data_IF_937218264877
#
_entry.id   IF_937218264877
#
_cell.length_a   1.000
_cell.length_b   1.000
_cell.length_c   1.000
_cell.angle_alpha   90.00
_cell.angle_beta   90.00
_cell.angle_gamma   90.00
#
_symmetry.space_group_name_H-M   'P 1'
#
loop_
_entity.id
_entity.type
_entity.pdbx_description
1 polymer ?
#
# COMPACT_ATOMS: atom_id res chain seq x y z
N UNK A 1 8.26 -8.78 11.81
CA UNK A 1 8.72 -10.43 11.50
C UNK A 1 8.57 -11.03 12.88
N UNK A 2 8.27 -11.61 12.59
CA UNK A 2 8.65 -12.93 13.95
C UNK A 2 10.08 -13.24 13.57
N UNK A 3 10.96 -12.88 14.33
CA UNK A 3 12.63 -13.39 14.38
C UNK A 3 12.43 -14.80 15.19
N UNK A 4 12.46 -16.11 14.57
CA UNK A 4 12.29 -17.30 15.11
C UNK A 4 14.00 -17.68 14.95
N UNK A 5 14.68 -17.67 16.52
CA UNK A 5 15.77 -17.72 17.01
C UNK A 5 16.19 -19.29 15.71
N UNK A 6 17.45 -19.05 15.05
CA UNK A 6 17.61 -20.36 14.75
C UNK A 6 17.83 -21.34 15.21
N UNK A 7 17.80 -22.31 15.79
CA UNK A 7 18.53 -23.37 16.33
C UNK A 7 19.99 -23.29 16.32
N UNK A 8 21.18 -23.94 16.98
CA UNK A 8 22.20 -24.25 16.64
C UNK A 8 22.53 -25.60 16.74
N UNK A 9 22.49 -26.45 15.11
CA UNK A 9 22.80 -27.77 14.94
C UNK A 9 23.96 -28.49 16.30
N UNK A 10 23.74 -29.19 16.82
CA UNK A 10 24.55 -30.22 17.65
C UNK A 10 26.05 -30.47 17.00
N UNK A 11 26.95 -29.95 18.23
CA UNK A 11 28.54 -29.97 17.09
C UNK A 11 28.72 -28.73 16.92
N UNK A 12 28.07 -27.65 16.74
CA UNK A 12 28.45 -26.12 16.59
C UNK A 12 28.65 -25.28 17.90
N UNK A 13 29.81 -24.97 17.73
CA UNK A 13 30.09 -23.67 18.96
C UNK A 13 30.24 -22.39 18.45
N UNK A 14 29.31 -21.42 18.78
CA UNK A 14 28.98 -19.67 18.71
C UNK A 14 30.56 -18.91 19.10
N UNK A 15 30.81 -18.26 17.98
CA UNK A 15 32.25 -18.03 18.63
C UNK A 15 31.81 -16.88 19.46
N UNK A 16 32.36 -15.72 20.75
CA UNK A 16 32.27 -14.96 21.14
C UNK A 16 32.48 -13.45 20.26
N UNK A 17 31.46 -13.08 20.34
CA UNK A 17 30.78 -11.13 19.83
C UNK A 17 31.98 -10.48 20.55
N UNK A 18 32.36 -9.27 20.00
CA UNK A 18 33.30 -8.15 21.05
C UNK A 18 32.47 -7.73 22.21
N UNK A 19 31.33 -8.19 22.02
CA UNK A 19 30.60 -7.66 23.84
C UNK A 19 30.74 -8.62 24.80
N UNK A 20 31.64 -9.82 24.32
CA UNK A 20 31.68 -10.97 25.15
C UNK A 20 30.24 -11.67 25.23
N UNK A 21 29.54 -11.35 24.66
CA UNK A 21 28.68 -12.56 24.83
C UNK A 21 28.58 -13.93 23.67
N UNK A 22 28.07 -15.00 23.58
CA UNK A 22 27.75 -15.97 22.59
C UNK A 22 27.30 -15.19 21.24
N UNK A 23 27.84 -15.59 20.29
CA UNK A 23 26.99 -15.42 18.81
C UNK A 23 25.69 -16.07 18.58
N UNK A 24 25.16 -15.29 17.64
CA UNK A 24 23.63 -16.12 17.45
C UNK A 24 23.90 -16.45 16.20
N UNK A 25 22.86 -17.28 15.32
CA UNK A 25 23.35 -17.77 14.13
C UNK A 25 22.24 -17.12 13.35
N UNK A 26 22.39 -16.67 12.02
CA UNK A 26 21.34 -16.31 11.00
C UNK A 26 21.58 -16.75 9.82
N UNK A 27 20.64 -16.76 9.07
CA UNK A 27 20.80 -17.07 7.48
C UNK A 27 20.61 -15.63 6.64
N UNK A 28 21.45 -15.86 5.47
CA UNK A 28 21.51 -14.52 4.62
C UNK A 28 20.37 -14.93 3.74
N UNK A 29 19.01 -13.65 2.77
CA UNK A 29 18.41 -13.76 2.39
C UNK A 29 19.06 -12.87 0.87
N UNK A 30 20.40 -12.45 1.12
CA UNK A 30 21.04 -12.18 -0.27
C UNK A 30 21.52 -13.25 -1.39
N UNK A 31 20.98 -12.80 -2.53
CA UNK A 31 21.32 -13.56 -3.58
C UNK A 31 22.80 -14.53 -3.94
N UNK A 32 23.92 -13.82 -3.99
CA UNK A 32 24.66 -14.53 -3.94
C UNK A 32 25.32 -15.03 -2.33
N UNK A 33 24.80 -14.92 -1.19
CA UNK A 33 24.50 -15.60 -0.17
C UNK A 33 23.54 -16.81 0.50
N UNK A 34 22.56 -16.43 -0.53
CA UNK A 34 21.36 -17.13 0.09
C UNK A 34 21.84 -18.35 1.06
N UNK A 35 20.62 -18.46 1.97
CA UNK A 35 20.84 -19.61 3.42
C UNK A 35 21.97 -19.74 3.88
N UNK A 36 23.27 -19.00 3.40
CA UNK A 36 24.35 -19.30 3.72
C UNK A 36 24.33 -18.91 5.53
N UNK A 37 24.67 -20.17 5.92
CA UNK A 37 24.67 -19.76 7.44
C UNK A 37 25.50 -18.86 8.32
N UNK A 38 25.85 -17.65 9.16
CA UNK A 38 26.69 -17.17 9.84
C UNK A 38 26.57 -16.65 11.44
N UNK A 39 27.82 -16.29 11.95
CA UNK A 39 27.43 -16.19 13.32
C UNK A 39 26.83 -14.51 12.99
N UNK A 40 26.56 -14.15 14.19
CA UNK A 40 26.27 -12.69 14.11
C UNK A 40 26.38 -12.16 15.36
N UNK A 41 26.52 -10.90 15.97
CA UNK A 41 25.94 -10.41 17.49
C UNK A 41 24.79 -10.73 17.72
N UNK A 42 23.70 -10.66 19.27
CA UNK A 42 22.76 -10.52 19.25
C UNK A 42 22.47 -8.72 19.11
N UNK A 43 23.77 -7.96 19.15
CA UNK A 43 23.62 -6.41 19.20
C UNK A 43 23.86 -6.22 17.72
N UNK A 44 23.70 -6.25 16.81
CA UNK A 44 24.46 -6.25 15.82
C UNK A 44 23.71 -4.95 14.92
N UNK A 45 22.11 -5.01 14.92
CA UNK A 45 21.71 -4.11 14.82
C UNK A 45 20.54 -4.06 16.17
N UNK A 46 20.53 -2.40 16.38
CA UNK A 46 19.68 -1.92 17.46
C UNK A 46 18.41 -1.78 17.46
N UNK A 47 17.68 -2.68 18.08
CA UNK A 47 15.94 -2.90 17.45
C UNK A 47 15.80 -2.39 18.99
N UNK A 48 15.12 -1.97 18.86
CA UNK A 48 15.08 -1.15 20.53
C UNK A 48 13.47 -1.38 19.95
N UNK A 49 13.09 -1.61 21.55
CA UNK A 49 11.49 -1.94 21.90
C UNK A 49 10.91 -0.73 21.29
N UNK A 50 10.09 -0.73 20.79
CA UNK A 50 9.66 1.02 20.42
C UNK A 50 9.30 1.30 21.33
N UNK A 51 8.95 1.27 22.51
CA UNK A 51 8.51 1.87 24.01
C UNK A 51 9.22 2.05 25.03
N UNK A 52 10.34 1.43 24.67
CA UNK A 52 11.87 2.29 25.11
C UNK A 52 12.79 2.99 24.39
N UNK A 53 12.56 3.65 23.74
CA UNK A 53 12.98 4.85 22.86
C UNK A 53 12.15 6.28 22.75
N UNK A 54 10.96 5.83 23.52
CA UNK A 54 9.93 6.93 23.85
C UNK A 54 10.05 7.53 24.74
N UNK A 55 11.38 6.78 25.84
CA UNK A 55 11.28 7.48 27.11
C UNK A 55 12.52 8.30 27.39
N UNK A 56 13.77 8.35 26.37
CA UNK A 56 14.63 8.96 25.95
C UNK A 56 15.84 8.51 27.07
N UNK A 57 15.56 7.47 27.81
CA UNK A 57 16.37 6.83 28.87
C UNK A 57 17.33 5.59 28.20
N UNK A 58 17.39 6.04 26.82
CA UNK A 58 18.49 5.15 26.93
C UNK A 58 19.33 4.94 25.12
N UNK A 59 21.05 5.77 25.74
CA UNK A 59 21.79 5.41 24.75
C UNK A 59 22.28 4.18 24.76
N UNK A 60 21.81 4.11 22.57
CA UNK A 60 21.53 2.89 22.27
C UNK A 60 23.34 2.22 22.56
N UNK A 61 22.94 0.81 22.95
CA UNK A 61 24.42 0.07 23.19
C UNK A 61 25.02 0.19 21.89
N UNK A 62 26.78 0.69 21.89
CA UNK A 62 27.67 0.37 21.09
C UNK A 62 26.94 -0.52 19.92
N UNK A 63 27.02 -0.65 18.49
CA UNK A 63 26.14 -1.67 17.73
C UNK A 63 27.62 -2.37 17.56
N UNK A 64 27.69 -3.77 17.89
CA UNK A 64 28.40 -4.85 17.40
C UNK A 64 28.56 -5.53 16.16
N UNK A 65 29.45 -4.96 15.25
CA UNK A 65 30.09 -5.53 13.67
C UNK A 65 30.39 -7.05 13.66
N UNK A 66 30.25 -7.72 14.84
CA UNK A 66 30.94 -9.01 14.63
C UNK A 66 30.13 -9.80 13.85
N UNK A 67 30.73 -10.38 12.64
CA UNK A 67 30.01 -11.56 11.87
C UNK A 67 30.98 -11.98 11.04
N UNK A 68 30.83 -13.36 11.20
CA UNK A 68 31.66 -14.57 10.69
C UNK A 68 31.02 -15.56 10.17
N UNK A 69 31.02 -15.67 8.75
CA UNK A 69 30.01 -16.85 7.86
C UNK A 69 30.96 -18.59 8.48
N UNK A 70 29.92 -19.16 8.60
CA UNK A 70 30.02 -20.51 8.70
C UNK A 70 29.92 -21.65 7.54
N UNK A 71 29.20 -21.07 6.47
CA UNK A 71 29.08 -21.82 4.96
C UNK A 71 30.02 -20.99 4.68
N UNK A 72 30.49 -21.44 3.42
CA UNK A 72 31.37 -20.96 2.56
C UNK A 72 31.00 -20.76 0.86
N UNK A 73 30.34 -21.86 1.11
CA UNK A 73 29.66 -22.14 -0.15
C UNK A 73 28.13 -22.05 -0.19
N UNK A 74 27.74 -21.46 -1.15
CA UNK A 74 25.92 -21.73 -0.91
C UNK A 74 25.38 -22.88 -1.97
N UNK A 75 24.70 -24.04 -1.25
CA UNK A 75 23.83 -25.36 -1.91
C UNK A 75 23.45 -24.38 -3.18
N UNK A 76 23.84 -25.48 -4.22
CA UNK A 76 22.94 -25.24 -5.88
C UNK A 76 21.58 -25.15 -5.51
N UNK A 77 20.92 -26.34 -4.55
CA UNK A 77 19.37 -26.23 -4.15
C UNK A 77 18.91 -25.15 -3.68
N UNK A 78 20.01 -24.19 -2.99
CA UNK A 78 19.49 -23.13 -2.42
C UNK A 78 19.50 -21.95 -3.38
N UNK A 79 20.37 -22.08 -4.90
CA UNK A 79 20.40 -21.16 -5.82
C UNK A 79 18.77 -21.54 -6.26
N UNK A 80 18.66 -22.98 -6.80
CA UNK A 80 17.31 -22.93 -7.91
C UNK A 80 16.21 -22.40 -6.79
N UNK A 81 16.15 -22.91 -6.01
CA UNK A 81 15.06 -22.26 -4.77
C UNK A 81 14.84 -20.81 -4.74
N UNK A 82 15.88 -19.84 -4.79
CA UNK A 82 16.07 -18.54 -4.93
C UNK A 82 15.26 -18.21 -6.27
N UNK A 83 16.02 -18.46 -7.51
CA UNK A 83 15.50 -18.33 -8.96
C UNK A 83 13.72 -19.07 -8.83
N UNK A 84 13.36 -19.47 -7.91
CA UNK A 84 11.91 -20.42 -8.23
C UNK A 84 11.23 -18.76 -7.37
N UNK A 85 11.64 -18.49 -6.16
CA UNK A 85 11.25 -17.15 -5.70
C UNK A 85 10.84 -16.06 -6.47
N UNK A 86 12.40 -15.68 -6.68
CA UNK A 86 12.13 -14.46 -7.47
C UNK A 86 11.42 -14.60 -8.70
N UNK A 87 11.06 -15.26 -9.68
CA UNK A 87 9.83 -16.12 -10.24
C UNK A 87 8.45 -15.86 -9.96
N UNK A 88 8.48 -16.60 -8.92
CA UNK A 88 6.98 -16.69 -8.25
C UNK A 88 6.96 -14.73 -7.82
N UNK A 89 7.49 -14.01 -7.27
CA UNK A 89 7.88 -12.44 -6.90
C UNK A 89 7.09 -12.14 -7.93
N UNK A 90 7.96 -12.03 -9.16
CA UNK A 90 7.28 -11.37 -10.46
C UNK A 90 6.23 -11.72 -10.90
N UNK A 91 5.64 -12.63 -11.19
CA UNK A 91 4.30 -13.53 -11.08
C UNK A 91 3.48 -12.38 -10.12
N UNK A 92 3.55 -12.73 -9.00
CA UNK A 92 2.64 -12.04 -7.88
C UNK A 92 2.27 -10.93 -8.25
N UNK A 93 3.54 -9.66 -8.13
CA UNK A 93 3.46 -8.65 -8.40
C UNK A 93 2.64 -7.91 -9.85
N UNK A 94 3.06 -8.93 -10.86
CA UNK A 94 2.33 -8.65 -12.16
C UNK A 94 1.43 -8.57 -12.03
N UNK A 95 0.99 -9.78 -11.45
CA UNK A 95 -0.97 -9.93 -10.80
C UNK A 95 -1.32 -8.87 -10.25
N UNK A 96 -0.42 -8.08 -9.38
CA UNK A 96 -1.05 -7.15 -8.25
C UNK A 96 -1.45 -5.99 -9.23
N UNK A 97 -0.48 -5.59 -10.09
CA UNK A 97 0.27 -4.88 -10.64
C UNK A 97 -1.14 -4.22 -12.19
N UNK A 98 -1.55 -5.52 -12.41
CA UNK A 98 -3.01 -5.84 -13.02
C UNK A 98 -4.46 -5.55 -12.60
N UNK A 99 -4.15 -6.43 -11.63
CA UNK A 99 -5.51 -5.73 -10.72
C UNK A 99 -5.57 -4.23 -10.11
N UNK A 100 -4.77 -3.56 -10.26
CA UNK A 100 -4.52 -2.19 -9.49
C UNK A 100 -4.80 -1.03 -11.41
N UNK A 101 -4.46 -1.32 -12.02
CA UNK A 101 -4.64 -0.88 -13.48
C UNK A 101 -6.40 -1.19 -13.89
N UNK A 102 -6.76 -2.44 -13.97
CA UNK A 102 -8.14 -2.88 -13.89
C UNK A 102 -8.55 -1.64 -13.12
N UNK A 103 -8.58 -1.82 -11.53
CA UNK A 103 -9.57 -1.08 -11.13
C UNK A 103 -9.06 0.24 -11.02
N UNK A 104 -7.95 1.13 -11.74
CA UNK A 104 -7.88 2.43 -11.89
C UNK A 104 -9.05 2.49 -13.34
N UNK A 105 -9.23 2.00 -14.27
CA UNK A 105 -9.72 1.78 -15.47
C UNK A 105 -11.20 1.75 -15.29
N UNK A 106 -11.91 1.01 -13.98
CA UNK A 106 -12.99 0.72 -13.82
C UNK A 106 -13.30 2.42 -13.06
N UNK A 107 -12.53 2.78 -12.34
CA UNK A 107 -12.90 3.97 -11.00
C UNK A 107 -13.07 4.81 -12.30
N UNK A 108 -12.22 5.04 -13.28
CA UNK A 108 -12.05 6.30 -14.26
C UNK A 108 -13.62 6.08 -15.30
N UNK A 109 -14.03 4.72 -15.85
CA UNK A 109 -15.01 4.73 -16.14
C UNK A 109 -16.81 5.07 -15.54
N UNK A 110 -16.68 4.41 -14.07
CA UNK A 110 -17.48 5.02 -13.03
C UNK A 110 -17.51 6.63 -13.19
N UNK A 111 -16.30 7.72 -13.01
CA UNK A 111 -15.97 8.58 -12.59
C UNK A 111 -16.62 9.24 -14.14
N UNK A 112 -16.48 9.38 -15.46
CA UNK A 112 -16.70 9.55 -16.53
C UNK A 112 -18.73 9.85 -16.25
N UNK A 113 -18.98 8.32 -16.32
CA UNK A 113 -20.39 8.26 -16.03
C UNK A 113 -21.19 9.09 -15.35
N UNK A 114 -20.62 9.30 -13.35
CA UNK A 114 -21.26 10.33 -12.92
C UNK A 114 -21.05 11.73 -13.48
N UNK A 115 -20.16 12.03 -14.22
CA UNK A 115 -19.75 13.33 -14.82
C UNK A 115 -20.52 13.67 -15.99
N UNK A 116 -21.36 12.33 -16.45
CA UNK A 116 -21.79 12.49 -17.78
C UNK A 116 -23.70 12.93 -17.27
N UNK A 117 -23.64 11.91 -16.34
CA UNK A 117 -25.27 12.15 -15.38
C UNK A 117 -25.22 13.41 -14.86
N UNK A 118 -24.24 13.73 -13.80
CA UNK A 118 -23.90 14.92 -13.40
C UNK A 118 -24.25 16.47 -14.39
N UNK A 119 -23.88 16.19 -15.57
CA UNK A 119 -24.21 16.58 -16.81
C UNK A 119 -25.45 17.20 -17.43
N UNK A 120 -26.04 16.02 -17.20
CA UNK A 120 -27.41 16.01 -17.70
C UNK A 120 -28.45 16.75 -16.59
N UNK A 121 -28.31 16.59 -15.21
CA UNK A 121 -29.04 16.89 -14.55
C UNK A 121 -29.11 18.72 -14.52
N UNK A 122 -27.98 18.87 -14.66
CA UNK A 122 -27.33 20.57 -14.60
C UNK A 122 -28.21 20.61 -15.73
N UNK A 123 -28.05 20.00 -17.26
CA UNK A 123 -29.06 20.45 -18.15
C UNK A 123 -30.95 20.93 -17.95
N UNK A 124 -31.17 19.66 -17.89
CA UNK A 124 -32.40 19.47 -16.99
C UNK A 124 -33.21 20.39 -16.40
N UNK A 125 -31.96 20.69 -15.37
CA UNK A 125 -32.44 21.89 -14.30
C UNK A 125 -32.71 23.22 -14.83
N UNK A 126 -31.50 23.55 -15.92
CA UNK A 126 -31.57 24.84 -16.32
C UNK A 126 -32.98 24.93 -17.30
N UNK A 127 -33.15 23.44 -18.43
CA UNK A 127 -34.65 23.29 -19.16
C UNK A 127 -35.75 23.86 -17.76
N UNK A 128 -35.84 23.31 -17.09
CA UNK A 128 -36.55 23.63 -15.76
C UNK A 128 -37.10 24.79 -15.40
N UNK A 129 -35.43 25.77 -15.03
CA UNK A 129 -35.71 27.37 -14.58
C UNK A 129 -35.47 27.96 -15.62
N UNK A 130 -35.58 27.65 -17.05
CA UNK A 130 -36.20 28.42 -18.21
C UNK A 130 -37.14 28.66 -18.37
N UNK A 131 -37.99 27.33 -18.38
CA UNK A 131 -39.59 27.43 -18.23
C UNK A 131 -40.18 27.68 -17.16
N UNK A 132 -39.48 28.02 -16.03
CA UNK A 132 -40.47 28.50 -14.69
C UNK A 132 -40.00 30.15 -15.46
N UNK A 133 -39.14 30.53 -15.78
CA UNK A 133 -38.75 31.90 -15.77
C UNK A 133 -39.83 32.64 -17.03
N UNK A 134 -39.99 31.87 -17.78
CA UNK A 134 -41.01 32.22 -18.68
C UNK A 134 -42.46 32.32 -18.67
N UNK A 135 -42.87 31.05 -17.11
CA UNK A 135 -44.08 31.31 -16.88
C UNK A 135 -44.26 32.47 -15.89
N UNK A 136 -43.17 32.96 -15.13
CA UNK A 136 -42.99 34.01 -14.51
C UNK A 136 -43.05 35.54 -15.06
N UNK A 137 -42.68 35.13 -16.13
CA UNK A 137 -42.61 36.25 -17.44
C UNK A 137 -43.85 36.66 -17.63
N UNK A 138 -44.90 35.76 -18.25
CA UNK A 138 -46.75 36.12 -18.43
C UNK A 138 -46.99 36.10 -17.90
N UNK A 139 -46.70 35.69 -16.49
CA UNK A 139 -47.02 36.44 -15.26
C UNK A 139 -47.41 37.67 -14.98
N UNK A 140 -46.24 38.23 -14.98
CA UNK A 140 -45.90 40.18 -15.02
C UNK A 140 -46.29 40.75 -16.38
N UNK A 141 -46.70 40.25 -16.94
CA UNK A 141 -46.82 41.25 -18.67
C UNK A 141 -48.62 40.83 -18.33
N UNK A 142 -49.04 39.85 -18.06
CA UNK A 142 -50.63 39.51 -17.89
C UNK A 142 -51.26 39.15 -16.10
N UNK A 143 -51.65 40.54 -15.14
CA UNK A 143 -51.43 39.71 -13.98
C UNK A 143 -52.80 39.59 -13.54
N UNK A 144 -53.86 40.47 -14.43
CA UNK A 144 -55.68 40.00 -14.75
C UNK A 144 -55.45 38.53 -15.15
N UNK A 145 -55.07 37.81 -15.55
CA UNK A 145 -55.23 36.36 -16.16
C UNK A 145 -55.21 35.49 -14.60
N UNK A 146 -55.12 35.75 -14.31
CA UNK A 146 -55.20 34.93 -12.55
C UNK A 146 -56.31 35.31 -11.87
N UNK A 147 -56.72 36.68 -12.19
CA UNK A 147 -58.02 37.09 -11.76
C UNK A 147 -59.19 36.76 -12.34
N UNK A 148 -58.91 36.18 -13.90
CA UNK A 148 -59.98 35.77 -15.01
C UNK A 148 -60.26 34.19 -14.76
N UNK A 149 -59.13 33.38 -14.10
CA UNK A 149 -59.30 31.85 -14.30
C UNK A 149 -58.98 31.22 -15.04
N UNK A 150 -58.12 31.79 -16.43
CA UNK A 150 -57.53 31.94 -17.82
C UNK A 150 -56.35 31.72 -17.81
N UNK A 151 -55.59 30.76 -17.38
CA UNK A 151 -53.83 30.31 -17.37
C UNK A 151 -53.61 30.29 -19.02
N UNK A 152 -52.85 30.81 -19.00
CA UNK A 152 -51.85 30.90 -20.34
C UNK A 152 -51.34 29.78 -20.80
N UNK A 153 -51.87 28.43 -21.89
CA UNK A 153 -51.26 27.50 -22.22
C UNK A 153 -49.73 27.70 -22.52
N UNK A 154 -49.28 27.36 -21.51
CA UNK A 154 -47.25 26.91 -22.00
C UNK A 154 -46.85 25.94 -22.70
N UNK A 155 -47.38 26.49 -24.77
CA UNK A 155 -46.62 25.66 -25.85
C UNK A 155 -45.57 24.92 -25.06
N UNK A 156 -45.44 24.08 -25.51
CA UNK A 156 -44.36 23.09 -25.16
C UNK A 156 -42.92 23.34 -25.95
#
# INVERSE_FOLDING_TARGET
MCYTHIPIPAGLVPPMCFCGDPCKMEMSDEEETFRRRYWMCANWAFDPLEKAVMIGTIEPPPLCDFEEWIDMEVKEKNREWFNELRDWNVKINAGIAARKKEEEQRNERIAEEKRRAAAKRKAERKVKLARARRAKAALQENPDALRKGKWPHCTQ
#
